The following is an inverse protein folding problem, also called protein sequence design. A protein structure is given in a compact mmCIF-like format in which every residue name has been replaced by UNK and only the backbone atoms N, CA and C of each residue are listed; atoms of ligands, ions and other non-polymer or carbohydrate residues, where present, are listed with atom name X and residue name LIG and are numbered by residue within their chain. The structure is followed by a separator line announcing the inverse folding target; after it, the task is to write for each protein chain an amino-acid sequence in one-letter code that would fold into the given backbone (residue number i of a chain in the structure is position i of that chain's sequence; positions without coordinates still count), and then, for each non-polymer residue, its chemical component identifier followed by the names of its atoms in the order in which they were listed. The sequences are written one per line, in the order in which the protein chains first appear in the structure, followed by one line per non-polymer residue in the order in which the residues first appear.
data_IF_000519901738
#
_entry.id   IF_000519901738
#
_cell.length_a   1.000
_cell.length_b   1.000
_cell.length_c   1.000
_cell.angle_alpha   90.00
_cell.angle_beta   90.00
_cell.angle_gamma   90.00
#
_symmetry.space_group_name_H-M   'P 1'
#
loop_
_entity.id
_entity.type
_entity.pdbx_description
1 polymer ?
#
# COMPACT_ATOMS: atom_id res chain seq x y z
N UNK A 1 17.32 -6.44 19.17
CA UNK A 1 17.84 -5.88 18.41
C UNK A 1 18.25 -4.44 18.26
N UNK A 2 17.35 -3.57 17.85
CA UNK A 2 17.41 -2.24 17.97
C UNK A 2 18.17 -1.44 19.12
N UNK A 3 18.47 -1.80 20.04
CA UNK A 3 19.44 -1.47 20.84
C UNK A 3 20.43 -1.77 20.94
N UNK A 4 21.02 -2.88 20.19
CA UNK A 4 22.14 -3.54 19.60
C UNK A 4 22.68 -2.38 18.73
N UNK A 5 21.88 -2.07 17.70
CA UNK A 5 22.33 -0.78 16.94
C UNK A 5 22.66 0.01 17.12
N UNK A 6 21.47 1.00 17.95
CA UNK A 6 21.94 2.31 18.79
C UNK A 6 23.30 1.95 19.59
N UNK A 7 23.61 1.26 20.49
CA UNK A 7 24.79 1.14 21.48
C UNK A 7 26.09 1.04 20.48
N UNK A 8 25.80 0.09 18.77
CA UNK A 8 26.94 0.36 18.24
C UNK A 8 27.11 1.71 17.31
N UNK A 9 26.53 2.82 17.14
CA UNK A 9 26.15 3.62 16.61
C UNK A 9 25.82 3.71 14.98
N UNK A 10 25.08 2.59 15.12
CA UNK A 10 24.39 2.04 13.98
C UNK A 10 23.22 2.90 13.25
N UNK A 11 23.05 3.71 12.39
CA UNK A 11 21.87 4.36 11.86
C UNK A 11 20.86 2.99 11.21
N UNK A 12 19.86 3.43 11.47
CA UNK A 12 18.52 1.95 10.68
C UNK A 12 17.58 2.88 9.97
N UNK A 13 16.90 2.42 9.35
CA UNK A 13 15.22 2.69 8.90
C UNK A 13 14.64 1.49 9.12
N UNK A 14 13.22 1.75 9.72
CA UNK A 14 12.31 0.75 9.74
C UNK A 14 11.38 0.94 8.31
N UNK A 15 11.43 -0.41 7.50
CA UNK A 15 11.06 -0.54 6.43
C UNK A 15 9.42 -1.27 6.27
N UNK A 16 8.62 -1.23 6.24
CA UNK A 16 7.87 -1.70 6.05
C UNK A 16 6.61 -1.56 4.68
N UNK A 17 5.82 -3.15 4.58
CA UNK A 17 4.85 -2.65 3.03
C UNK A 17 3.48 -2.57 3.51
N UNK A 18 3.29 -1.74 4.68
CA UNK A 18 2.13 -1.14 5.18
C UNK A 18 1.49 0.15 4.64
N UNK A 19 0.05 -0.24 3.69
CA UNK A 19 -0.47 0.49 3.19
C UNK A 19 -0.67 1.96 3.12
N UNK A 20 -0.18 2.78 4.46
CA UNK A 20 -0.92 3.91 5.37
C UNK A 20 0.21 4.97 5.37
N UNK A 21 0.42 5.59 5.70
CA UNK A 21 1.01 6.78 5.85
C UNK A 21 2.32 6.40 7.31
N UNK A 22 3.41 7.12 6.70
CA UNK A 22 4.30 6.93 8.38
C UNK A 22 3.97 7.23 9.34
N UNK A 23 3.21 8.55 9.72
CA UNK A 23 2.76 8.59 11.02
C UNK A 23 1.88 7.42 11.18
N UNK A 24 0.99 6.97 10.62
CA UNK A 24 -0.15 6.49 11.17
C UNK A 24 0.57 4.65 11.66
N UNK A 25 1.69 3.77 11.27
CA UNK A 25 2.72 3.03 11.19
C UNK A 25 3.35 3.37 12.47
N UNK A 26 4.20 4.76 12.85
CA UNK A 26 4.32 5.22 13.90
C UNK A 26 3.54 5.05 15.23
N UNK A 27 2.62 5.94 15.29
CA UNK A 27 1.73 5.51 16.24
C UNK A 27 1.10 4.24 16.65
N UNK A 28 1.27 3.24 15.49
CA UNK A 28 0.88 1.83 15.76
C UNK A 28 1.75 0.75 16.32
N UNK A 29 3.05 1.27 16.36
CA UNK A 29 4.14 0.99 16.55
C UNK A 29 4.56 1.22 18.21
N UNK A 30 4.28 2.84 18.36
CA UNK A 30 3.73 3.24 19.94
C UNK A 30 3.27 2.29 21.37
N UNK A 31 1.66 2.02 19.72
CA UNK A 31 0.33 1.39 20.81
C UNK A 31 1.41 -0.63 21.15
N UNK A 32 1.60 -0.75 20.54
CA UNK A 32 2.65 -2.54 20.71
C UNK A 32 3.68 -1.84 21.83
N UNK A 33 3.82 -0.85 22.42
CA UNK A 33 5.26 -0.55 23.60
C UNK A 33 6.36 -0.62 22.72
N UNK A 34 6.95 -0.51 21.50
CA UNK A 34 7.63 0.30 20.68
C UNK A 34 8.64 2.49 21.15
N UNK A 35 9.22 2.10 22.21
CA UNK A 35 10.11 3.19 22.60
C UNK A 35 9.85 4.40 21.32
N UNK A 36 9.32 5.65 21.54
CA UNK A 36 9.09 7.04 20.26
C UNK A 36 10.93 6.84 19.90
N UNK A 37 12.25 7.09 20.34
CA UNK A 37 12.98 7.43 20.03
C UNK A 37 13.56 6.39 18.44
N UNK A 38 12.94 5.11 18.53
CA UNK A 38 13.38 4.03 18.22
C UNK A 38 12.38 3.91 16.82
N UNK A 39 11.59 4.77 16.88
CA UNK A 39 11.00 5.35 15.59
C UNK A 39 11.20 6.41 14.85
N UNK A 40 12.39 6.65 15.12
CA UNK A 40 12.77 7.77 14.12
C UNK A 40 12.90 8.00 12.59
N UNK A 41 13.05 6.38 12.01
CA UNK A 41 12.89 6.68 10.70
C UNK A 41 11.85 5.33 10.46
N UNK A 42 10.79 5.69 10.14
CA UNK A 42 9.72 4.71 9.33
C UNK A 42 9.46 4.85 8.15
N UNK A 43 9.86 4.08 6.62
CA UNK A 43 9.27 4.17 5.83
C UNK A 43 8.21 3.04 5.11
N UNK A 44 7.04 3.56 4.97
CA UNK A 44 6.30 2.82 4.58
C UNK A 44 5.81 2.59 2.68
N UNK A 45 5.46 1.29 2.27
CA UNK A 45 4.91 1.51 0.66
C UNK A 45 4.08 2.67 0.57
N UNK A 46 3.09 2.71 1.52
CA UNK A 46 1.81 3.62 1.51
C UNK A 46 2.22 4.82 1.26
N UNK A 47 3.45 5.53 2.04
CA UNK A 47 4.34 7.05 1.98
C UNK A 47 4.69 7.47 1.27
N UNK A 48 5.40 6.01 -0.09
CA UNK A 48 6.31 6.02 -1.08
C UNK A 48 5.38 6.10 -2.62
N UNK A 49 3.91 5.33 -2.31
CA UNK A 49 2.91 5.03 -3.28
C UNK A 49 2.55 7.08 -3.09
N UNK A 50 2.11 7.04 -2.11
CA UNK A 50 1.44 8.66 -1.88
C UNK A 50 2.71 9.80 -2.62
N UNK A 51 3.86 10.03 -2.38
CA UNK A 51 4.54 11.14 -3.13
C UNK A 51 4.39 10.78 -4.20
N UNK A 52 4.67 9.50 -4.66
CA UNK A 52 4.57 8.88 -6.27
C UNK A 52 3.16 9.84 -7.02
N UNK A 53 2.48 9.27 -6.50
CA UNK A 53 0.67 9.45 -6.59
C UNK A 53 0.88 11.58 -6.75
N UNK A 54 0.93 12.27 -5.71
CA UNK A 54 1.11 13.21 -5.82
C UNK A 54 2.29 13.97 -7.00
N UNK A 55 2.60 13.36 -7.65
CA UNK A 55 3.66 13.78 -8.46
C UNK A 55 2.93 13.57 -9.42
N UNK A 56 3.03 11.96 -9.95
CA UNK A 56 2.71 11.43 -11.74
C UNK A 56 0.92 11.52 -11.59
N UNK A 57 0.03 11.80 -11.14
CA UNK A 57 -1.32 11.41 -10.79
C UNK A 57 -2.15 12.28 -10.13
N UNK A 58 -1.40 13.83 -10.16
CA UNK A 58 -2.30 15.54 -10.46
C UNK A 58 -2.97 15.42 -10.75
N UNK A 59 -4.23 15.78 -9.95
CA UNK A 59 -5.74 15.67 -10.51
C UNK A 59 -6.83 14.79 -11.72
N UNK A 60 -5.62 13.83 -11.43
CA UNK A 60 -6.84 12.08 -12.68
C UNK A 60 -7.45 11.93 -11.14
N UNK A 61 -8.40 11.31 -11.66
CA UNK A 61 -9.51 10.63 -10.82
C UNK A 61 -9.30 8.76 -10.60
N UNK A 62 -9.00 8.86 -9.71
CA UNK A 62 -9.04 7.30 -9.06
C UNK A 62 -10.40 6.36 -8.65
N UNK A 63 -10.16 5.13 -8.61
CA UNK A 63 -10.79 4.40 -8.21
C UNK A 63 -10.25 3.81 -6.98
N UNK A 64 -10.75 2.98 -5.93
CA UNK A 64 -9.65 2.21 -4.74
C UNK A 64 -10.55 1.15 -4.57
N UNK A 65 -9.35 0.18 -4.92
CA UNK A 65 -9.65 -1.17 -4.46
C UNK A 65 -8.93 -1.56 -2.73
N UNK A 66 -9.61 -1.63 -2.14
CA UNK A 66 -9.24 -1.84 -0.59
C UNK A 66 -10.24 -0.81 0.49
N UNK A 67 -10.07 -1.62 1.93
CA UNK A 67 -10.54 -1.58 2.84
C UNK A 67 -10.67 0.23 2.73
N UNK A 68 -11.56 0.39 4.16
CA UNK A 68 -12.15 1.86 4.31
C UNK A 68 -11.49 2.30 5.16
N UNK A 69 -10.39 0.99 6.11
CA UNK A 69 -9.31 1.88 7.01
C UNK A 69 -7.95 2.33 6.41
N UNK A 70 -7.76 2.27 4.95
CA UNK A 70 -6.73 2.89 4.15
C UNK A 70 -7.33 4.38 3.82
N UNK A 71 -8.31 5.06 4.20
CA UNK A 71 -8.22 6.23 3.81
C UNK A 71 -7.59 7.23 4.20
N UNK A 72 -6.76 7.25 5.19
CA UNK A 72 -5.49 8.15 5.66
C UNK A 72 -4.55 8.04 4.36
N UNK A 73 -4.81 7.43 3.49
CA UNK A 73 -3.64 7.63 2.77
C UNK A 73 -3.91 8.67 1.41
N UNK A 74 -5.33 8.45 1.17
CA UNK A 74 -5.81 9.84 0.17
C UNK A 74 -6.01 10.93 0.80
N UNK A 75 -6.18 10.94 2.10
CA UNK A 75 -7.10 12.06 2.89
C UNK A 75 -6.48 13.86 2.13
N UNK A 76 -5.50 13.33 1.58
CA UNK A 76 -4.99 15.09 0.77
C UNK A 76 -5.43 15.21 -0.75
N UNK A 77 -6.37 14.26 -1.34
CA UNK A 77 -6.61 13.85 -2.22
C UNK A 77 -8.10 13.23 -2.80
N UNK A 78 -8.48 12.90 -1.68
CA UNK A 78 -9.74 12.19 -1.78
C UNK A 78 -11.23 13.03 -3.12
N UNK A 79 -10.97 14.00 -2.87
CA UNK A 79 -11.66 15.22 -4.11
C UNK A 79 -11.75 14.21 -5.28
N UNK A 80 -10.75 13.53 -6.21
CA UNK A 80 -10.46 12.95 -7.13
C UNK A 80 -10.48 11.14 -6.95
N UNK A 81 -11.29 10.75 -5.65
CA UNK A 81 -11.78 9.28 -5.75
C UNK A 81 -13.41 9.45 -6.30
N UNK A 82 -13.53 8.39 -7.03
CA UNK A 82 -14.54 7.94 -7.67
C UNK A 82 -15.02 7.06 -7.75
N UNK A 83 -16.30 6.32 -7.48
CA UNK A 83 -17.55 5.39 -6.38
C UNK A 83 -17.62 4.55 -8.39
N UNK A 84 -17.39 4.91 -9.34
CA UNK A 84 -17.39 4.27 -10.70
C UNK A 84 -15.98 3.63 -11.21
N UNK A 85 -15.45 2.82 -11.28
CA UNK A 85 -14.54 2.20 -12.21
C UNK A 85 -14.24 2.29 -13.30
N UNK A 86 -15.63 2.91 -13.90
CA UNK A 86 -15.40 3.45 -15.20
C UNK A 86 -15.51 4.88 -15.69
N UNK A 87 -15.20 5.46 -14.32
CA UNK A 87 -14.94 6.95 -14.61
C UNK A 87 -13.60 7.34 -13.93
N UNK A 88 -12.67 6.28 -13.49
CA UNK A 88 -11.90 6.56 -13.20
C UNK A 88 -10.72 6.67 -14.59
N UNK A 89 -9.54 7.12 -14.19
CA UNK A 89 -8.29 7.41 -14.87
C UNK A 89 -7.48 6.24 -14.87
N UNK A 90 -7.12 5.77 -13.34
CA UNK A 90 -6.38 5.29 -12.75
C UNK A 90 -6.63 4.53 -11.60
N UNK A 91 -6.50 3.43 -10.92
CA UNK A 91 -6.50 2.39 -10.16
C UNK A 91 -5.77 2.50 -8.82
N UNK A 92 -6.11 2.13 -7.12
CA UNK A 92 -5.34 2.61 -6.21
C UNK A 92 -5.60 1.17 -5.43
N UNK A 93 -5.01 0.38 -5.07
CA UNK A 93 -5.11 -1.01 -4.89
C UNK A 93 -4.65 -1.06 -3.43
N UNK A 94 -5.04 -0.87 -2.50
CA UNK A 94 -4.44 -0.71 -0.74
C UNK A 94 -4.33 -1.99 -0.53
N UNK A 95 -5.34 -2.48 -0.93
CA UNK A 95 -5.75 -4.09 -0.06
C UNK A 95 -7.45 -4.79 -0.40
N UNK A 96 -7.51 -5.64 -0.04
CA UNK A 96 -9.13 -6.26 -0.16
C UNK A 96 -10.36 -5.76 0.36
N UNK A 97 -11.13 -5.77 -0.08
CA UNK A 97 -12.71 -5.19 0.39
C UNK A 97 -12.75 -6.11 1.74
N UNK A 98 -13.60 -5.70 3.26
CA UNK A 98 -13.13 -6.62 4.01
C UNK A 98 -14.71 -7.26 3.28
N UNK A 99 -15.85 -7.73 2.79
CA UNK A 99 -16.99 -8.61 2.55
C UNK A 99 -16.43 -9.07 1.48
N UNK A 100 -15.09 -8.87 0.83
CA UNK A 100 -14.83 -10.02 -0.32
C UNK A 100 -13.13 -10.10 0.00
N UNK A 101 -12.74 -10.56 1.34
CA UNK A 101 -11.59 -10.68 1.58
C UNK A 101 -10.62 -12.26 1.23
N UNK A 102 -11.38 -13.04 0.99
CA UNK A 102 -11.36 -14.00 0.34
C UNK A 102 -11.45 -14.59 -0.32
N UNK A 103 -12.46 -13.75 -1.45
CA UNK A 103 -13.14 -13.88 -2.90
C UNK A 103 -11.82 -13.36 -4.09
N UNK A 104 -11.13 -14.12 -4.04
CA UNK A 104 -10.10 -13.31 -5.57
C UNK A 104 -11.14 -13.53 -6.84
N UNK A 105 -11.88 -14.34 -7.12
CA UNK A 105 -12.99 -14.33 -8.47
C UNK A 105 -13.56 -13.03 -8.74
N UNK A 106 -14.01 -12.46 -6.95
CA UNK A 106 -14.56 -10.87 -7.27
C UNK A 106 -13.66 -9.98 -7.79
N UNK A 107 -12.48 -9.62 -7.72
CA UNK A 107 -11.66 -9.03 -7.78
C UNK A 107 -11.31 -9.26 -9.71
N UNK A 108 -11.16 -10.64 -10.30
CA UNK A 108 -10.98 -11.01 -11.37
C UNK A 108 -12.04 -10.37 -11.92
N UNK A 109 -13.54 -10.31 -11.75
CA UNK A 109 -14.67 -10.66 -12.21
C UNK A 109 -14.60 -8.64 -12.55
N UNK A 110 -14.44 -7.91 -11.71
CA UNK A 110 -14.12 -6.31 -11.11
C UNK A 110 -13.70 -5.89 -12.25
N UNK A 111 -12.36 -6.29 -12.50
CA UNK A 111 -11.03 -5.60 -13.22
C UNK A 111 -11.12 -6.59 -14.49
N UNK A 112 -11.49 -7.56 -15.25
CA UNK A 112 -11.48 -7.92 -16.42
C UNK A 112 -11.22 -7.13 -17.83
N UNK A 113 -12.15 -6.37 -17.35
CA UNK A 113 -12.64 -5.59 -18.86
C UNK A 113 -12.18 -3.55 -18.24
N UNK A 114 -10.87 -3.88 -17.67
CA UNK A 114 -10.12 -2.20 -17.25
C UNK A 114 -8.98 -2.39 -16.90
N UNK A 115 -8.33 -3.27 -18.12
CA UNK A 115 -6.52 -3.52 -18.14
C UNK A 115 -6.23 -2.29 -19.19
N UNK A 116 -6.92 -1.46 -19.78
CA UNK A 116 -6.80 -0.22 -20.41
C UNK A 116 -6.55 0.93 -19.48
N UNK A 117 -6.73 0.67 -18.10
CA UNK A 117 -6.44 1.39 -16.70
C UNK A 117 -4.85 0.87 -16.40
N UNK A 118 -4.62 1.62 -15.59
CA UNK A 118 -3.28 1.37 -14.85
C UNK A 118 -3.70 1.29 -13.74
N UNK A 119 -2.66 0.17 -12.49
CA UNK A 119 -2.81 0.23 -11.22
C UNK A 119 -1.65 0.51 -10.66
N UNK A 120 -2.07 1.25 -9.35
CA UNK A 120 -1.01 0.97 -8.38
C UNK A 120 -1.02 0.53 -7.34
N UNK A 121 -0.14 -0.54 -7.18
CA UNK A 121 -0.56 -1.20 -5.84
C UNK A 121 0.72 -0.46 -4.39
N UNK A 122 -0.04 -0.49 -3.76
CA UNK A 122 0.57 0.12 -2.14
C UNK A 122 1.26 -1.06 -1.62
N UNK A 123 1.08 -2.05 -1.42
CA UNK A 123 1.40 -3.01 -0.80
C UNK A 123 1.72 -4.49 -2.10
N UNK A 124 2.97 -4.70 -2.10
CA UNK A 124 3.42 -5.97 -3.16
C UNK A 124 2.97 -7.14 -2.13
N UNK A 125 3.23 -7.36 -1.12
CA UNK A 125 2.67 -8.71 -0.02
C UNK A 125 1.42 -9.45 -1.28
N UNK A 126 1.55 -10.58 -1.70
CA UNK A 126 -0.15 -11.19 -1.78
C UNK A 126 -0.33 -11.86 -0.53
N UNK A 127 0.08 -12.26 0.77
CA UNK A 127 -0.60 -12.71 2.13
C UNK A 127 0.60 -12.56 2.86
N UNK A 128 -0.41 -12.28 4.01
CA UNK A 128 0.15 -11.49 5.41
C UNK A 128 -0.11 -12.80 6.55
N UNK A 129 0.35 -13.11 7.22
CA UNK A 129 0.39 -13.61 8.50
C UNK A 129 -0.02 -13.08 9.64
N UNK A 130 -1.35 -13.19 9.86
CA UNK A 130 -1.94 -12.32 11.34
C UNK A 130 -2.38 -14.06 12.23
N UNK A 131 -1.85 -13.60 13.26
CA UNK A 131 -1.88 -14.87 14.24
C UNK A 131 -1.91 -16.33 13.83
N UNK A 132 -2.53 -16.89 13.52
CA UNK A 132 -3.08 -18.13 13.04
C UNK A 132 -3.49 -17.96 11.54
N UNK A 133 -4.12 -16.67 11.19
CA UNK A 133 -4.93 -16.94 10.14
C UNK A 133 -3.56 -16.28 9.02
N UNK A 134 -3.96 -16.52 7.81
CA UNK A 134 -3.20 -16.47 6.87
C UNK A 134 -4.79 -15.09 5.72
N UNK A 135 -4.01 -14.29 5.71
CA UNK A 135 -4.92 -13.18 4.47
C UNK A 135 -4.54 -12.85 3.21
N UNK A 136 -5.23 -12.30 2.29
CA UNK A 136 -4.73 -11.66 0.85
C UNK A 136 -4.56 -10.47 1.45
N UNK A 137 -3.42 -9.79 0.24
CA UNK A 137 -2.91 -8.79 0.68
C UNK A 137 -3.22 -8.28 -0.93
N UNK A 138 -2.81 -6.40 -0.75
CA UNK A 138 -2.72 -6.26 -2.32
C UNK A 138 -2.29 -6.66 -3.68
N UNK A 139 -1.18 -7.20 -3.53
CA UNK A 139 -0.47 -7.80 -4.27
C UNK A 139 -1.41 -8.97 -4.98
N UNK A 140 -2.01 -9.49 -3.75
CA UNK A 140 -2.52 -10.86 -4.59
C UNK A 140 -4.00 -10.28 -5.84
N UNK A 141 -4.49 -9.04 -5.71
CA UNK A 141 -5.48 -8.00 -6.25
C UNK A 141 -4.99 -7.76 -7.85
N UNK A 142 -3.49 -6.93 -7.65
CA UNK A 142 -2.83 -6.41 -8.63
C UNK A 142 -1.77 -7.87 -9.51
N UNK A 143 -1.25 -8.86 -9.04
CA UNK A 143 -1.23 -10.01 -9.41
C UNK A 143 -2.41 -10.51 -10.31
N UNK A 144 -3.79 -10.78 -10.00
CA UNK A 144 -4.86 -10.77 -11.16
C UNK A 144 -5.10 -10.08 -11.96
N UNK A 145 -4.83 -8.86 -11.49
CA UNK A 145 -4.55 -7.76 -12.85
C UNK A 145 -3.56 -7.88 -13.85
N UNK A 146 -2.73 -8.06 -13.51
CA UNK A 146 -1.41 -8.76 -14.30
C UNK A 146 -1.88 -9.75 -15.30
N UNK A 147 -2.27 -10.69 -14.76
CA UNK A 147 -2.36 -11.91 -15.16
C UNK A 147 -3.98 -11.53 -16.20
N UNK A 148 -4.24 -10.66 -16.24
CA UNK A 148 -5.31 -10.39 -16.77
C UNK A 148 -4.70 -9.39 -18.11
N UNK A 149 -3.10 -8.85 -18.15
CA UNK A 149 -2.89 -8.27 -19.06
C UNK A 149 -2.82 -6.64 -18.95
N UNK A 150 -3.16 -6.13 -17.61
CA UNK A 150 -3.00 -5.16 -17.43
C UNK A 150 -1.74 -4.63 -16.67
N UNK A 151 -1.19 -3.43 -16.40
CA UNK A 151 -0.09 -2.46 -16.37
C UNK A 151 -0.46 -2.43 -14.70
N UNK A 152 0.40 -2.54 -13.80
CA UNK A 152 1.10 -2.64 -12.38
C UNK A 152 2.24 -1.50 -11.95
N UNK A 153 2.05 -0.83 -11.24
CA UNK A 153 3.19 -0.29 -10.13
C UNK A 153 2.97 -0.43 -9.14
N UNK A 154 3.95 -1.35 -8.83
CA UNK A 154 4.44 -1.83 -6.86
C UNK A 154 5.35 -0.93 -6.55
N UNK A 155 4.71 -0.76 -5.42
CA UNK A 155 5.67 0.27 -3.72
C UNK A 155 5.28 -0.81 -3.03
N UNK A 156 6.91 -0.58 -2.07
CA UNK A 156 6.95 -1.53 -1.24
C UNK A 156 8.06 -2.55 -1.44
N UNK A 157 8.52 -3.23 -0.51
CA UNK A 157 9.64 -4.33 -0.77
C UNK A 157 9.52 -5.56 -1.81
N UNK A 158 10.22 -5.74 -2.32
CA UNK A 158 11.23 -5.48 -2.77
C UNK A 158 11.52 -4.61 -3.75
N UNK A 159 11.01 -3.97 -4.33
CA UNK A 159 10.90 -2.90 -5.21
C UNK A 159 11.86 -1.80 -5.04
N UNK A 160 12.40 -0.96 -5.96
CA UNK A 160 13.80 -0.18 -5.47
C UNK A 160 13.02 0.87 -5.06
N UNK A 161 12.13 1.33 -5.35
CA UNK A 161 11.50 2.53 -4.71
C UNK A 161 11.63 3.20 -3.62
N UNK A 162 11.47 1.96 -2.50
CA UNK A 162 11.07 2.17 -1.13
C UNK A 162 12.49 2.37 -0.57
N UNK A 163 13.48 1.60 -0.95
CA UNK A 163 14.81 1.95 -0.93
C UNK A 163 15.53 3.37 -0.73
N UNK A 164 15.09 3.33 -2.40
CA UNK A 164 15.84 4.63 -2.41
C UNK A 164 15.08 6.18 -2.17
N UNK A 165 14.10 5.88 -1.53
CA UNK A 165 13.24 7.07 -1.22
C UNK A 165 13.25 6.59 0.03
N UNK A 166 13.96 5.57 0.83
CA UNK A 166 14.21 6.18 2.10
C UNK A 166 15.91 6.40 2.84
N UNK A 167 16.25 6.16 1.86
CA UNK A 167 17.88 6.20 2.13
C UNK A 167 18.70 8.03 3.03
#
# INVERSE_FOLDING_TARGET
VLDKLEQSKKEYILLTNAPRPNNTVINFLKNLGLDQSKCKKVSTSGEVALKYLKSKYKALKFFHVGPPRDFDLFKSFEEFKVNNLDESDFIICTGLYDNFSENLDYYKNLLKNKIDKKMVCTNPDLVVDRGSNREFCAGSVAKIFEDLGGDVEYFGKPYPLIYTQSA
#
